data_IF_866358546640
#
_entry.id   IF_866358546640
#
_cell.length_a   1.000
_cell.length_b   1.000
_cell.length_c   1.000
_cell.angle_alpha   90.00
_cell.angle_beta   90.00
_cell.angle_gamma   90.00
#
_symmetry.space_group_name_H-M   'P 1'
#
loop_
_entity.id
_entity.type
_entity.pdbx_description
1 polymer ?
#
# COMPACT_ATOMS: atom_id res chain seq x y z
N UNK A 1 -39.14 52.88 -4.19
CA UNK A 1 -38.44 51.62 -4.90
C UNK A 1 -38.39 50.61 -3.86
N UNK A 2 -39.18 49.96 -3.80
CA UNK A 2 -39.75 48.42 -2.70
C UNK A 2 -38.87 47.59 -3.43
N UNK A 3 -37.98 47.19 -2.94
CA UNK A 3 -37.04 45.81 -3.48
C UNK A 3 -37.77 44.96 -2.74
N UNK A 4 -38.65 44.22 -3.31
CA UNK A 4 -39.65 42.53 -2.90
C UNK A 4 -38.25 41.65 -3.33
N UNK A 5 -37.63 41.01 -2.27
CA UNK A 5 -36.64 40.00 -2.49
C UNK A 5 -37.82 39.00 -1.99
N UNK A 6 -37.78 38.24 -3.71
CA UNK A 6 -38.93 36.99 -3.41
C UNK A 6 -38.23 35.81 -2.82
N UNK A 7 -38.21 35.63 -1.47
CA UNK A 7 -37.89 34.74 -0.70
C UNK A 7 -37.90 33.05 -1.08
N UNK A 8 -39.41 32.74 -1.46
CA UNK A 8 -39.35 31.47 -1.88
C UNK A 8 -38.61 31.01 -2.56
N UNK A 9 -38.11 31.67 -3.85
CA UNK A 9 -37.18 31.42 -4.77
C UNK A 9 -35.43 30.99 -3.96
N UNK A 10 -35.30 31.80 -2.94
CA UNK A 10 -34.15 31.49 -2.20
C UNK A 10 -34.30 29.96 -1.50
N UNK A 11 -35.36 29.55 -0.71
CA UNK A 11 -35.45 28.77 -0.01
C UNK A 11 -35.45 27.26 -0.50
N UNK A 12 -35.94 27.56 -1.92
CA UNK A 12 -35.65 26.17 -3.06
C UNK A 12 -34.36 26.19 -3.71
N UNK A 13 -33.55 27.24 -3.35
CA UNK A 13 -32.39 27.14 -4.10
C UNK A 13 -31.22 26.56 -2.79
N UNK A 14 -31.63 27.16 -1.81
CA UNK A 14 -31.09 26.43 -0.92
C UNK A 14 -30.76 24.95 -0.33
N UNK A 15 -32.07 24.31 -0.90
CA UNK A 15 -32.79 23.22 -0.46
C UNK A 15 -32.06 22.38 -1.37
N UNK A 16 -32.07 22.79 -2.63
CA UNK A 16 -31.46 22.10 -4.08
C UNK A 16 -29.87 22.49 -3.54
N UNK A 17 -29.23 22.95 -3.40
CA UNK A 17 -28.10 23.27 -3.01
C UNK A 17 -27.62 22.27 -1.46
N UNK A 18 -28.42 22.04 -0.53
CA UNK A 18 -28.22 21.41 0.40
C UNK A 18 -28.50 19.94 -0.26
N UNK A 19 -29.24 19.71 -1.11
CA UNK A 19 -28.98 18.15 -1.58
C UNK A 19 -28.23 17.85 -2.09
N UNK A 20 -27.72 18.89 -3.30
CA UNK A 20 -26.70 18.26 -3.99
C UNK A 20 -25.10 18.44 -3.16
N UNK A 21 -24.65 18.52 -1.90
CA UNK A 21 -23.96 19.36 -1.21
C UNK A 21 -24.14 17.95 -0.36
N UNK A 22 -25.57 17.12 0.10
CA UNK A 22 -25.63 16.00 0.74
C UNK A 22 -24.61 14.65 -0.17
N UNK A 23 -25.16 14.71 -1.60
CA UNK A 23 -24.47 13.85 -1.97
C UNK A 23 -23.55 13.81 -2.39
N UNK A 24 -23.08 14.98 -2.63
CA UNK A 24 -21.16 14.74 -2.88
C UNK A 24 -20.07 14.69 -1.42
N UNK A 25 -21.29 14.96 0.15
CA UNK A 25 -20.20 14.65 1.06
C UNK A 25 -20.46 12.78 1.38
N UNK A 26 -21.78 12.17 1.02
CA UNK A 26 -21.97 11.04 0.82
C UNK A 26 -21.21 10.03 0.02
N UNK A 27 -20.75 10.76 -1.48
CA UNK A 27 -19.81 10.02 -2.30
C UNK A 27 -18.42 10.04 -1.59
N UNK A 28 -18.35 11.25 -1.01
CA UNK A 28 -16.75 11.51 -0.59
C UNK A 28 -16.63 10.60 0.94
N UNK A 29 -17.86 10.54 1.59
CA UNK A 29 -17.39 9.73 2.32
C UNK A 29 -17.37 8.26 2.30
N UNK A 30 -18.21 7.46 1.18
CA UNK A 30 -18.48 6.18 0.65
C UNK A 30 -16.95 5.58 -0.26
N UNK A 31 -16.32 7.15 -0.73
CA UNK A 31 -15.22 6.53 -1.29
C UNK A 31 -13.83 6.45 -0.36
N UNK A 32 -14.07 7.18 1.34
CA UNK A 32 -13.22 7.13 2.27
C UNK A 32 -13.28 5.75 3.03
N UNK A 33 -14.67 5.12 2.94
CA UNK A 33 -14.71 3.84 3.77
C UNK A 33 -14.37 2.63 2.82
N UNK A 34 -14.33 2.46 1.44
CA UNK A 34 -13.98 1.87 0.66
C UNK A 34 -12.63 1.81 0.85
N UNK A 35 -11.40 2.24 1.13
CA UNK A 35 -9.93 2.59 1.20
C UNK A 35 -9.71 1.79 2.43
N UNK A 36 -9.59 0.20 1.84
CA UNK A 36 -8.32 -0.95 1.80
C UNK A 36 -7.31 -0.16 2.66
N UNK A 37 -7.04 -0.19 3.73
CA UNK A 37 -5.74 -0.09 4.17
C UNK A 37 -4.90 -0.70 4.27
N UNK A 38 -3.71 -0.86 3.54
CA UNK A 38 -2.54 -1.51 3.49
C UNK A 38 -1.38 -1.72 3.85
N UNK A 39 -1.03 -1.68 4.92
CA UNK A 39 0.41 -1.53 5.58
C UNK A 39 1.86 -2.11 5.23
N UNK A 40 2.21 -1.64 4.78
CA UNK A 40 3.89 -1.88 4.02
C UNK A 40 4.97 -1.72 5.24
N UNK A 41 5.24 -2.62 5.91
CA UNK A 41 6.60 -2.47 6.53
C UNK A 41 8.08 -3.10 6.64
N UNK A 42 9.22 -2.66 6.54
CA UNK A 42 10.43 -3.07 6.02
C UNK A 42 10.60 -3.60 8.03
N UNK A 43 11.05 -4.81 7.60
CA UNK A 43 11.28 -5.60 9.30
C UNK A 43 12.69 -6.27 8.77
N UNK A 44 13.65 -5.86 9.59
CA UNK A 44 14.92 -6.77 9.38
C UNK A 44 14.80 -7.55 10.68
N UNK A 45 14.80 -8.95 10.02
CA UNK A 45 14.71 -10.43 11.27
C UNK A 45 16.32 -10.53 12.16
N UNK A 46 15.96 -10.44 12.95
CA UNK A 46 17.04 -11.16 13.97
C UNK A 46 17.84 -12.25 13.39
N UNK A 47 17.02 -13.18 13.50
CA UNK A 47 17.72 -14.96 13.43
C UNK A 47 18.19 -14.88 11.68
N UNK A 48 17.82 -13.88 11.14
CA UNK A 48 18.61 -14.20 9.38
C UNK A 48 19.17 -12.99 8.88
N UNK A 49 19.89 -12.75 9.83
CA UNK A 49 20.62 -11.26 9.51
C UNK A 49 21.05 -10.94 8.10
N UNK A 50 20.97 -11.91 6.95
CA UNK A 50 21.03 -11.80 5.88
C UNK A 50 19.99 -10.81 4.83
N UNK A 51 18.84 -10.71 5.00
CA UNK A 51 17.71 -10.16 4.06
C UNK A 51 17.06 -9.00 5.06
N UNK A 52 16.18 -8.59 4.05
CA UNK A 52 14.88 -7.43 4.59
C UNK A 52 13.90 -8.64 4.37
N UNK A 53 12.62 -8.00 5.47
CA UNK A 53 11.52 -8.69 4.97
C UNK A 53 10.49 -7.42 4.81
N UNK A 54 9.60 -7.72 3.72
CA UNK A 54 8.31 -7.07 3.72
C UNK A 54 7.03 -7.61 4.50
N UNK A 55 6.62 -6.77 5.82
CA UNK A 55 5.37 -6.98 6.07
C UNK A 55 4.24 -6.32 5.07
N UNK A 56 3.30 -7.25 5.11
CA UNK A 56 1.97 -6.19 4.24
C UNK A 56 1.22 -7.01 5.84
N UNK A 57 0.63 -5.89 6.17
CA UNK A 57 -0.80 -6.12 6.92
C UNK A 57 -2.32 -5.85 6.01
N UNK A 58 -3.31 -6.62 5.96
CA UNK A 58 -4.81 -5.62 5.26
C UNK A 58 -6.02 -5.35 6.34
N UNK A 59 -6.89 -4.65 6.76
CA UNK A 59 -7.56 -4.65 8.17
C UNK A 59 -8.86 -5.42 7.49
N UNK A 60 -8.81 -5.86 6.25
CA UNK A 60 -10.01 -6.91 6.19
C UNK A 60 -9.76 -8.27 5.27
N UNK A 61 -10.34 -9.37 4.98
CA UNK A 61 -10.30 -10.34 4.48
C UNK A 61 -10.59 -10.61 3.34
N UNK A 62 -10.66 -9.63 2.59
CA UNK A 62 -10.72 -9.44 1.11
C UNK A 62 -9.00 -9.71 0.42
N UNK A 63 -9.56 -10.14 -0.64
CA UNK A 63 -8.72 -10.78 -1.79
C UNK A 63 -7.80 -9.22 -2.04
N UNK A 64 -6.33 -9.38 -1.52
CA UNK A 64 -5.42 -8.11 -1.91
C UNK A 64 -4.53 -8.78 -3.40
N UNK A 65 -4.35 -7.69 -4.39
CA UNK A 65 -3.42 -8.59 -5.45
C UNK A 65 -2.22 -7.82 -5.19
N UNK A 66 -1.36 -8.18 -5.04
CA UNK A 66 0.13 -7.61 -5.43
C UNK A 66 0.84 -7.93 -7.15
N UNK A 67 1.17 -6.61 -7.78
CA UNK A 67 1.50 -6.31 -9.00
C UNK A 67 2.67 -6.64 -9.52
N UNK A 68 3.16 -5.34 -8.26
CA UNK A 68 4.70 -5.09 -7.98
C UNK A 68 5.54 -4.86 -6.92
N UNK A 69 6.37 -4.93 -6.91
CA UNK A 69 7.08 -4.49 -5.24
C UNK A 69 8.32 -3.72 -5.52
N UNK A 70 9.00 -2.62 -4.82
CA UNK A 70 9.77 -1.92 -5.34
C UNK A 70 10.53 -1.10 -3.72
N UNK A 71 11.26 -0.10 -4.56
CA UNK A 71 11.39 0.88 -3.72
C UNK A 71 11.76 2.33 -4.20
N UNK A 72 11.19 3.32 -3.38
CA UNK A 72 12.19 4.93 -3.62
C UNK A 72 13.10 5.49 -3.01
N UNK A 73 14.29 5.51 -3.62
CA UNK A 73 14.98 6.82 -3.09
C UNK A 73 14.81 7.99 -3.97
N UNK A 74 15.28 9.32 -3.25
CA UNK A 74 15.13 10.34 -3.93
C UNK A 74 14.05 10.52 -5.14
N UNK A 75 12.53 10.47 -5.03
CA UNK A 75 11.69 9.95 -5.62
C UNK A 75 11.75 9.38 -7.13
N UNK A 76 12.92 8.55 -7.17
CA UNK A 76 12.85 7.37 -8.19
C UNK A 76 12.54 6.14 -7.82
N UNK A 77 11.49 5.89 -8.82
CA UNK A 77 11.15 4.24 -8.37
C UNK A 77 11.39 3.25 -8.57
N UNK A 78 12.25 2.23 -8.42
CA UNK A 78 12.90 1.04 -8.96
C UNK A 78 12.14 0.00 -8.38
N UNK A 79 11.77 -0.81 -9.22
CA UNK A 79 10.70 -2.21 -9.62
C UNK A 79 12.15 -3.23 -8.83
N UNK A 80 11.56 -4.06 -7.86
CA UNK A 80 12.39 -5.41 -7.54
C UNK A 80 11.86 -6.47 -8.19
N UNK A 81 10.91 -6.35 -9.30
CA UNK A 81 10.06 -7.47 -10.08
C UNK A 81 11.38 -8.63 -10.29
N UNK A 82 12.22 -8.70 -10.96
CA UNK A 82 13.57 -9.64 -11.35
C UNK A 82 13.81 -10.16 -9.87
N UNK A 83 13.29 -10.08 -8.38
CA UNK A 83 13.59 -11.26 -7.98
C UNK A 83 12.74 -12.05 -7.78
N UNK A 84 11.56 -12.18 -8.31
CA UNK A 84 10.34 -12.95 -8.32
C UNK A 84 10.81 -14.06 -9.31
N UNK A 85 12.00 -13.79 -10.55
CA UNK A 85 12.27 -15.00 -11.50
C UNK A 85 13.31 -15.61 -10.53
N UNK A 86 13.48 -16.19 -9.78
CA UNK A 86 14.73 -16.71 -9.77
C UNK A 86 15.21 -17.36 -7.98
N UNK A 87 13.96 -17.89 -7.35
CA UNK A 87 13.96 -18.52 -5.91
C UNK A 87 14.12 -17.34 -4.82
N UNK A 88 14.62 -15.89 -5.48
CA UNK A 88 15.17 -14.91 -4.37
C UNK A 88 13.92 -14.65 -3.69
N UNK A 89 12.70 -14.86 -3.51
CA UNK A 89 11.99 -14.31 -2.62
C UNK A 89 10.65 -15.87 -2.51
N UNK A 90 10.92 -15.55 -1.14
CA UNK A 90 9.68 -16.49 -0.22
C UNK A 90 8.58 -15.81 0.31
N UNK A 91 7.10 -16.12 0.61
CA UNK A 91 6.25 -15.37 1.18
C UNK A 91 5.73 -16.61 2.20
N UNK A 92 5.45 -15.96 3.82
CA UNK A 92 5.47 -16.64 4.59
C UNK A 92 4.28 -15.86 5.44
N UNK A 93 3.18 -16.70 5.86
CA UNK A 93 2.21 -15.88 6.55
C UNK A 93 2.77 -16.06 7.87
N UNK A 94 1.96 -15.26 8.98
CA UNK A 94 2.16 -14.84 10.91
C UNK A 94 2.75 -15.97 11.44
N UNK A 95 2.46 -17.15 10.97
CA UNK A 95 2.80 -18.39 11.56
C UNK A 95 4.30 -18.90 11.59
N UNK A 96 4.90 -18.58 9.96
CA UNK A 96 6.14 -18.71 9.00
C UNK A 96 6.09 -19.90 8.54
N UNK A 97 4.63 -20.42 8.14
CA UNK A 97 4.36 -21.37 6.96
C UNK A 97 4.64 -20.72 5.61
N UNK A 98 5.37 -21.51 4.71
CA UNK A 98 5.68 -21.08 3.51
C UNK A 98 4.23 -20.95 2.71
N UNK A 99 3.91 -19.73 1.72
CA UNK A 99 3.12 -19.28 1.17
C UNK A 99 3.80 -19.72 -0.38
N UNK A 100 3.76 -20.84 -1.17
CA UNK A 100 4.55 -20.54 -2.20
C UNK A 100 3.66 -20.16 -3.66
N UNK A 101 4.51 -18.97 -3.68
CA UNK A 101 3.73 -18.33 -5.03
C UNK A 101 5.01 -17.41 -5.74
N UNK A 102 5.89 -18.00 -6.53
CA UNK A 102 7.20 -17.71 -7.49
C UNK A 102 6.86 -16.68 -8.36
N UNK A 103 5.25 -16.20 -8.74
CA UNK A 103 5.02 -15.43 -9.73
C UNK A 103 4.07 -14.04 -9.49
N UNK A 104 4.51 -13.32 -9.79
CA UNK A 104 3.47 -12.00 -10.12
C UNK A 104 2.47 -11.99 -10.98
N UNK A 105 1.34 -11.50 -11.15
CA UNK A 105 0.31 -11.19 -9.52
C UNK A 105 0.46 -11.82 -8.88
N UNK A 106 0.60 -11.62 -7.39
CA UNK A 106 -0.09 -12.67 -6.06
C UNK A 106 -0.56 -12.17 -5.90
N UNK A 107 -2.21 -12.99 -5.18
CA UNK A 107 -3.31 -12.88 -4.37
C UNK A 107 -3.14 -13.40 -3.39
N UNK A 108 -3.23 -12.84 -2.24
CA UNK A 108 -3.68 -13.72 -0.82
C UNK A 108 -4.94 -13.17 -0.27
N UNK A 109 -6.10 -14.39 -0.23
CA UNK A 109 -7.18 -13.82 0.73
C UNK A 109 -7.52 -14.75 1.42
N UNK A 110 -8.21 -14.30 2.76
CA UNK A 110 -8.85 -15.26 4.03
C UNK A 110 -6.58 -14.68 5.04
N UNK A 111 -5.96 -14.10 4.46
CA UNK A 111 -4.69 -13.80 5.30
C UNK A 111 -4.87 -12.25 5.29
N UNK A 112 -4.87 -12.30 7.05
CA UNK A 112 -4.52 -10.48 7.30
C UNK A 112 -3.27 -9.83 7.34
N UNK A 113 -2.00 -10.65 7.44
CA UNK A 113 -0.71 -10.63 7.27
C UNK A 113 0.15 -11.24 6.77
N UNK A 114 0.98 -11.14 5.82
CA UNK A 114 1.64 -11.71 4.83
C UNK A 114 3.45 -10.80 5.33
N UNK A 115 4.89 -12.02 4.94
CA UNK A 115 6.08 -11.17 5.34
C UNK A 115 6.52 -11.94 3.73
N UNK A 116 7.16 -10.99 3.48
CA UNK A 116 7.53 -11.33 1.88
C UNK A 116 9.34 -10.95 2.41
N UNK A 117 10.26 -11.99 2.23
CA UNK A 117 11.83 -12.56 2.13
C UNK A 117 12.24 -11.80 0.89
N UNK A 118 13.42 -10.74 0.96
CA UNK A 118 13.67 -10.64 -0.03
C UNK A 118 15.54 -11.17 -0.23
N UNK A 119 15.57 -12.32 -0.61
CA UNK A 119 17.23 -13.32 -0.27
C UNK A 119 17.78 -12.48 -1.60
N UNK A 120 17.60 -12.07 -2.35
CA UNK A 120 18.50 -11.79 -3.51
C UNK A 120 18.19 -10.20 -3.82
N UNK A 121 17.85 -9.71 -3.01
CA UNK A 121 17.66 -8.33 -3.22
C UNK A 121 19.63 -7.72 -2.99
N UNK A 122 20.60 -7.13 -3.65
CA UNK A 122 21.25 -6.66 -4.06
C UNK A 122 21.13 -4.95 -3.45
N UNK A 123 21.39 -5.02 -2.09
CA UNK A 123 21.11 -3.26 -1.43
C UNK A 123 22.42 -2.75 -1.18
N UNK A 124 23.49 -3.10 -1.48
CA UNK A 124 24.52 -2.70 -1.29
C UNK A 124 24.87 -0.99 -1.77
N UNK A 125 24.44 -0.98 -2.73
CA UNK A 125 24.04 0.44 -3.49
C UNK A 125 22.99 1.71 -2.82
N UNK A 126 22.14 1.06 -1.59
CA UNK A 126 21.43 1.54 -0.99
C UNK A 126 22.05 1.76 0.74
N UNK A 127 22.84 1.45 0.91
CA UNK A 127 23.64 1.47 2.56
C UNK A 127 23.48 2.68 2.81
N UNK A 128 23.66 3.23 3.79
CA UNK A 128 23.39 4.66 4.53
C UNK A 128 22.09 5.44 4.05
N UNK A 129 21.44 4.92 2.72
CA UNK A 129 20.55 5.67 2.02
C UNK A 129 19.03 5.58 2.21
N UNK A 130 18.32 6.52 2.81
CA UNK A 130 16.76 6.54 3.51
C UNK A 130 16.21 6.39 1.85
N UNK A 131 15.07 5.14 2.28
CA UNK A 131 14.25 4.73 1.14
C UNK A 131 13.00 4.39 2.05
N UNK A 132 11.92 4.18 0.66
CA UNK A 132 10.35 3.81 1.21
C UNK A 132 9.97 2.44 0.09
N UNK A 133 10.14 1.87 0.73
CA UNK A 133 9.10 0.53 0.27
C UNK A 133 8.26 0.55 -0.49
N UNK A 134 7.35 0.12 -1.65
CA UNK A 134 6.11 0.53 -2.13
C UNK A 134 5.66 -0.96 -2.84
N UNK A 135 4.31 -0.93 -2.70
CA UNK A 135 3.56 -2.37 -3.18
C UNK A 135 2.15 -1.21 -4.09
N UNK A 136 2.74 -1.78 -5.67
CA UNK A 136 1.80 -1.56 -6.87
C UNK A 136 0.11 -2.42 -6.48
N UNK A 137 -1.09 -2.18 -6.35
CA UNK A 137 -2.00 -3.39 -6.23
C UNK A 137 -2.62 -3.14 -7.75
N UNK A 138 -3.39 -3.95 -8.08
CA UNK A 138 -3.95 -3.90 -9.50
C UNK A 138 -5.25 -3.14 -9.87
N UNK A 139 -5.47 -2.15 -8.43
CA UNK A 139 -5.90 -0.81 -9.18
C UNK A 139 -5.05 0.64 -9.66
N UNK A 140 -3.91 0.04 -9.81
CA UNK A 140 -2.57 0.72 -10.14
C UNK A 140 -2.26 1.88 -8.66
N UNK A 141 -2.91 1.57 -6.97
CA UNK A 141 -2.18 2.33 -6.38
C UNK A 141 -1.60 1.83 -5.21
N UNK A 142 -0.46 2.53 -5.16
CA UNK A 142 0.62 2.57 -4.17
C UNK A 142 0.63 2.65 -2.89
N UNK A 143 0.97 1.25 -1.86
CA UNK A 143 0.66 1.46 -1.12
C UNK A 143 2.51 1.42 -0.59
N UNK A 144 3.08 2.40 0.72
CA UNK A 144 4.11 2.70 1.04
C UNK A 144 4.56 2.49 2.19
N UNK A 145 5.76 2.12 2.52
CA UNK A 145 6.48 2.61 3.80
C UNK A 145 6.82 3.65 4.47
N UNK A 146 6.98 3.38 5.82
CA UNK A 146 7.78 4.77 6.16
C UNK A 146 9.15 4.77 5.34
N UNK A 147 9.54 5.85 5.44
CA UNK A 147 11.13 6.37 5.46
C UNK A 147 12.11 5.42 6.16
N UNK A 148 12.82 4.26 5.92
CA UNK A 148 13.69 3.58 6.87
C UNK A 148 14.99 3.52 5.95
N UNK A 149 16.07 4.01 6.68
CA UNK A 149 17.48 3.98 6.61
C UNK A 149 18.32 2.33 5.93
N UNK A 150 18.52 2.10 4.79
CA UNK A 150 19.17 1.14 4.61
C UNK A 150 20.25 0.71 5.65
N UNK A 151 20.34 -0.07 6.20
CA UNK A 151 22.05 -0.55 6.72
C UNK A 151 22.53 -1.71 7.09
N UNK A 152 23.83 -2.29 6.68
CA UNK A 152 24.18 -3.11 6.80
C UNK A 152 23.88 -4.28 7.75
N UNK A 153 23.28 -5.51 7.20
CA UNK A 153 22.82 -6.34 7.83
C UNK A 153 24.29 -7.57 7.95
N UNK A 154 24.32 -8.08 9.13
CA UNK A 154 25.51 -8.61 9.78
C UNK A 154 26.32 -9.53 8.61
N UNK A 155 27.26 -9.39 8.48
CA UNK A 155 28.46 -10.21 7.54
C UNK A 155 28.30 -11.70 7.90
#
# INVERSE_FOLDING_TARGET
MSINIDFGNIWDMLSAIGTIGAVVISLVLSFREKKESIKVAIVSEPHSDKYYNISLSKNNTSAFQIEEIGFIKNFKKTSLNYLWNGEYVSIHDIYGNHIDSRKLPFSFSGLDRINISLYGWNYDELLDSNIKLYIKDNNAKYHKSNLQKIIKLRD
#
